data_IF_564687223760
#
_entry.id   IF_564687223760
#
_cell.length_a   1.000
_cell.length_b   1.000
_cell.length_c   1.000
_cell.angle_alpha   90.00
_cell.angle_beta   90.00
_cell.angle_gamma   90.00
#
_symmetry.space_group_name_H-M   'P 1'
#
loop_
_entity.id
_entity.type
_entity.pdbx_description
1 polymer ?
#
# COMPACT_ATOMS: atom_id res chain seq x y z
N UNK A 1 -6.82 -26.25 22.38
CA UNK A 1 -7.73 -25.30 21.55
C UNK A 1 -7.28 -24.17 21.32
N UNK A 2 -6.91 -23.74 20.05
CA UNK A 2 -6.76 -22.49 20.29
C UNK A 2 -7.52 -21.24 19.67
N UNK A 3 -7.91 -20.24 20.37
CA UNK A 3 -8.67 -19.75 20.60
C UNK A 3 -8.79 -18.23 19.29
N UNK A 4 -9.70 -18.80 18.31
CA UNK A 4 -9.82 -17.93 17.30
C UNK A 4 -10.23 -16.23 17.56
N UNK A 5 -8.94 -15.50 17.27
CA UNK A 5 -8.16 -14.29 17.88
C UNK A 5 -9.91 -13.57 16.83
N UNK A 6 -11.14 -13.40 17.60
CA UNK A 6 -12.47 -12.33 16.88
C UNK A 6 -11.93 -11.28 16.75
N UNK A 7 -12.00 -10.60 15.13
CA UNK A 7 -11.52 -9.26 14.41
C UNK A 7 -12.47 -8.38 15.20
N UNK A 8 -12.08 -7.36 15.37
CA UNK A 8 -14.02 -6.63 16.01
C UNK A 8 -14.11 -5.99 14.39
N UNK A 9 -15.45 -5.80 14.48
CA UNK A 9 -16.09 -5.01 13.16
C UNK A 9 -15.55 -4.09 12.94
N UNK A 10 -15.82 -3.76 12.13
CA UNK A 10 -15.51 -2.61 10.68
C UNK A 10 -16.08 -1.90 11.30
N UNK A 11 -15.89 -0.81 12.47
CA UNK A 11 -16.31 0.49 12.61
C UNK A 11 -15.46 1.62 12.08
N UNK A 12 -15.77 2.94 11.58
CA UNK A 12 -14.87 3.76 11.24
C UNK A 12 -13.45 3.85 11.95
N UNK A 13 -12.39 3.86 11.09
CA UNK A 13 -11.34 4.44 12.00
C UNK A 13 -11.22 5.24 12.90
N UNK A 14 -10.47 4.97 14.32
CA UNK A 14 -10.80 6.21 15.37
C UNK A 14 -9.83 7.37 14.90
N UNK A 15 -10.05 8.46 15.30
CA UNK A 15 -9.81 9.88 14.24
C UNK A 15 -8.26 10.60 14.70
N UNK A 16 -7.60 9.86 15.83
CA UNK A 16 -6.60 10.30 16.68
C UNK A 16 -5.67 9.07 17.34
N UNK A 17 -4.54 9.42 17.01
CA UNK A 17 -3.53 8.23 18.37
C UNK A 17 -2.50 7.93 17.40
N UNK A 18 -1.69 7.74 17.75
CA UNK A 18 -0.42 6.82 17.21
C UNK A 18 -0.49 5.62 16.33
N UNK A 19 -1.43 4.82 16.94
CA UNK A 19 -2.00 3.67 16.11
C UNK A 19 -3.17 3.74 15.09
N UNK A 20 -3.18 4.88 14.76
CA UNK A 20 -3.80 5.81 13.47
C UNK A 20 -3.29 5.29 12.08
N UNK A 21 -1.88 5.66 12.58
CA UNK A 21 -1.30 6.15 11.24
C UNK A 21 -0.70 4.79 10.33
N UNK A 22 -1.81 3.85 9.80
CA UNK A 22 -1.71 2.33 9.33
C UNK A 22 -2.76 2.82 7.89
N UNK A 23 -1.94 1.21 6.86
CA UNK A 23 -3.29 1.19 6.07
C UNK A 23 -4.69 0.75 6.51
N UNK A 24 -5.69 0.97 6.47
CA UNK A 24 -6.91 0.69 7.52
C UNK A 24 -7.53 -0.76 6.59
N UNK A 25 -7.43 -0.83 5.89
CA UNK A 25 -8.38 -1.65 4.81
C UNK A 25 -7.20 -1.54 3.39
N UNK A 26 -7.31 -3.39 3.29
CA UNK A 26 -7.04 -4.02 1.72
C UNK A 26 -7.20 -4.98 1.30
N UNK A 27 -7.71 -4.26 0.04
CA UNK A 27 -8.66 -5.33 -1.14
C UNK A 27 -7.88 -5.85 -2.25
N UNK A 28 -8.31 -7.07 -2.48
CA UNK A 28 -7.92 -7.44 -4.04
C UNK A 28 -8.81 -7.07 -5.18
N UNK A 29 -8.60 -7.89 -6.60
CA UNK A 29 -9.39 -7.18 -7.11
C UNK A 29 -10.75 -8.17 -6.83
N UNK A 30 -10.61 -9.19 -6.31
CA UNK A 30 -11.80 -10.35 -6.52
C UNK A 30 -12.55 -10.75 -7.70
N UNK A 31 -11.93 -10.50 -8.85
CA UNK A 31 -12.88 -10.66 -9.63
C UNK A 31 -13.11 -12.22 -10.00
N UNK A 32 -14.29 -12.29 -10.68
CA UNK A 32 -14.89 -13.62 -10.64
C UNK A 32 -14.24 -14.20 -12.17
N UNK A 33 -13.49 -15.54 -12.02
CA UNK A 33 -12.48 -15.77 -12.66
C UNK A 33 -11.08 -16.02 -12.13
N UNK A 34 -10.91 -15.30 -10.77
CA UNK A 34 -9.27 -15.04 -10.40
C UNK A 34 -9.44 -16.41 -9.65
N UNK A 35 -8.53 -17.17 -9.70
CA UNK A 35 -8.25 -18.58 -8.89
C UNK A 35 -8.12 -17.79 -7.21
N UNK A 36 -8.64 -19.18 -5.78
CA UNK A 36 -8.01 -18.52 -4.82
C UNK A 36 -6.84 -18.04 -4.97
N UNK A 37 -5.79 -19.23 -5.28
CA UNK A 37 -4.19 -18.53 -4.94
C UNK A 37 -3.86 -17.60 -5.41
N UNK A 38 -4.15 -16.86 -6.43
CA UNK A 38 -4.25 -15.35 -6.94
C UNK A 38 -4.56 -14.82 -6.13
N UNK A 39 -5.45 -14.67 -5.53
CA UNK A 39 -6.33 -13.53 -4.88
C UNK A 39 -5.30 -13.67 -3.24
N UNK A 40 -5.21 -14.84 -3.09
CA UNK A 40 -4.37 -15.06 -1.91
C UNK A 40 -2.63 -14.37 -1.80
N UNK A 41 -2.24 -14.86 -2.98
CA UNK A 41 -0.81 -13.75 -3.16
C UNK A 41 -1.36 -12.30 -3.53
N UNK A 42 -1.83 -11.90 -3.96
CA UNK A 42 -2.08 -10.29 -4.12
C UNK A 42 -2.40 -9.93 -2.84
N UNK A 43 -3.38 -10.32 -2.24
CA UNK A 43 -3.45 -10.35 -0.38
C UNK A 43 -2.15 -10.06 0.28
N UNK A 44 -1.29 -10.98 0.49
CA UNK A 44 -0.08 -11.57 0.81
C UNK A 44 0.80 -10.06 0.70
N UNK A 45 1.11 -9.91 -1.09
CA UNK A 45 2.56 -8.80 -1.08
C UNK A 45 1.30 -7.31 -1.12
N UNK A 46 -0.02 -7.06 -0.85
CA UNK A 46 -0.64 -5.78 0.06
C UNK A 46 -0.62 -5.35 1.24
N UNK A 47 -0.67 -6.71 2.01
CA UNK A 47 -0.72 -6.66 3.54
C UNK A 47 0.85 -7.15 3.98
N UNK A 48 1.96 -7.47 3.20
CA UNK A 48 3.64 -7.43 3.65
C UNK A 48 4.20 -6.02 3.43
N UNK A 49 3.26 -5.45 2.11
CA UNK A 49 4.00 -3.99 1.79
C UNK A 49 3.10 -2.98 2.92
N UNK A 50 2.19 -3.19 3.21
CA UNK A 50 1.41 -1.81 4.40
C UNK A 50 2.53 -2.27 5.16
N UNK A 51 2.77 -3.78 6.18
CA UNK A 51 3.12 -3.90 7.59
C UNK A 51 4.71 -2.89 6.81
N UNK A 52 5.41 -2.88 6.34
CA UNK A 52 6.73 -2.81 5.83
C UNK A 52 6.80 -0.82 5.64
N UNK A 53 5.31 -0.82 4.84
CA UNK A 53 5.85 1.17 5.37
C UNK A 53 4.87 1.90 6.56
N UNK A 54 4.59 0.75 7.54
CA UNK A 54 3.98 1.43 8.94
C UNK A 54 4.85 2.18 9.38
N UNK A 55 6.13 2.13 10.18
CA UNK A 55 6.87 2.65 10.60
C UNK A 55 7.12 4.25 10.18
N UNK A 56 7.47 3.95 8.72
CA UNK A 56 7.32 5.55 7.74
C UNK A 56 6.07 6.15 7.88
N UNK A 57 5.29 5.36 7.86
CA UNK A 57 3.83 6.80 8.12
C UNK A 57 3.53 7.18 9.18
N UNK A 58 3.86 6.18 10.43
CA UNK A 58 3.68 6.49 11.72
C UNK A 58 4.58 7.58 11.98
N UNK A 59 5.81 7.94 11.52
CA UNK A 59 6.57 8.42 11.74
C UNK A 59 6.08 10.42 11.32
N UNK A 60 5.57 10.30 9.82
CA UNK A 60 5.14 11.24 9.30
C UNK A 60 3.60 11.51 9.74
N UNK A 61 3.10 10.87 10.17
CA UNK A 61 1.44 11.37 10.81
C UNK A 61 0.45 10.71 9.73
N UNK A 62 1.11 9.96 8.93
CA UNK A 62 -0.13 9.21 7.84
C UNK A 62 -0.51 8.26 7.88
N UNK A 63 -1.89 8.49 6.98
CA UNK A 63 -2.90 7.30 7.01
C UNK A 63 -3.24 7.37 5.41
N UNK A 64 -3.46 5.68 5.33
CA UNK A 64 -4.30 4.94 4.19
C UNK A 64 -5.80 4.52 4.20
N UNK A 65 -6.72 4.87 4.00
CA UNK A 65 -8.32 4.62 4.08
C UNK A 65 -8.10 3.36 3.41
N UNK A 66 -7.82 3.26 2.47
CA UNK A 66 -7.81 1.80 1.52
C UNK A 66 -6.79 1.32 0.91
N UNK A 67 -5.73 0.72 1.01
CA UNK A 67 -4.64 -0.04 -0.08
C UNK A 67 -5.65 -1.18 -0.81
N UNK A 68 -5.02 -0.83 -2.38
CA UNK A 68 -6.20 -1.97 -3.20
C UNK A 68 -5.27 -2.38 -4.42
N UNK A 69 -5.51 -3.87 -4.72
CA UNK A 69 -4.87 -4.11 -6.31
C UNK A 69 -5.48 -3.46 -7.80
N UNK A 70 -4.51 -2.36 -8.37
CA UNK A 70 -4.69 -1.93 -9.56
C UNK A 70 -5.27 -3.02 -10.15
N UNK A 71 -6.52 -2.54 -11.41
CA UNK A 71 -6.87 -3.46 -12.71
C UNK A 71 -5.96 -3.70 -13.45
N UNK A 72 -5.35 -4.43 -14.11
CA UNK A 72 -5.08 -4.66 -15.21
C UNK A 72 -5.02 -3.97 -16.51
N UNK A 73 -6.10 -3.21 -16.99
CA UNK A 73 -6.97 -2.33 -17.50
C UNK A 73 -5.95 -1.32 -17.86
N UNK A 74 -5.28 -0.73 -16.48
CA UNK A 74 -4.42 0.37 -16.42
C UNK A 74 -3.20 0.07 -16.59
N UNK A 75 -2.78 0.85 -17.78
CA UNK A 75 -1.58 0.57 -18.72
C UNK A 75 -0.88 1.72 -18.57
N UNK A 76 -0.89 3.13 -17.82
CA UNK A 76 -0.23 4.18 -18.18
C UNK A 76 0.11 4.46 -16.93
N UNK A 77 0.08 3.61 -15.68
CA UNK A 77 0.77 3.70 -14.21
C UNK A 77 1.08 2.22 -13.86
N UNK A 78 1.38 2.36 -12.47
CA UNK A 78 2.18 1.39 -12.02
C UNK A 78 1.43 1.56 -10.21
N UNK A 79 0.88 2.87 -10.34
CA UNK A 79 0.53 3.10 -9.12
C UNK A 79 -0.74 4.34 -8.94
N UNK A 80 -1.40 4.44 -8.33
CA UNK A 80 -2.09 6.00 -7.61
C UNK A 80 -2.58 6.30 -6.00
N UNK A 81 -2.53 7.34 -5.94
CA UNK A 81 -2.55 8.11 -4.62
C UNK A 81 -3.83 9.27 -4.66
N UNK A 82 -5.36 8.28 -4.37
CA UNK A 82 -6.43 9.66 -4.36
C UNK A 82 -6.40 10.16 -3.07
N UNK A 83 -6.89 11.60 -3.27
CA UNK A 83 -6.66 12.44 -2.00
C UNK A 83 -5.90 11.95 -0.70
N UNK A 84 -4.74 12.23 -0.87
CA UNK A 84 -3.64 11.99 0.11
C UNK A 84 -3.64 11.07 0.94
N UNK A 85 -4.30 10.07 0.28
CA UNK A 85 -4.18 8.78 1.45
C UNK A 85 -5.39 7.81 1.86
N UNK A 86 -6.52 8.74 1.15
CA UNK A 86 -7.78 7.81 1.24
C UNK A 86 -8.16 6.85 0.33
N UNK A 87 -7.31 7.04 -0.81
CA UNK A 87 -7.05 5.30 -1.58
C UNK A 87 -5.84 5.27 -2.12
N UNK A 88 -5.12 4.06 -1.57
CA UNK A 88 -3.74 3.89 -2.60
C UNK A 88 -4.04 2.93 -3.48
N UNK A 89 -3.72 2.76 -4.67
CA UNK A 89 -3.81 1.46 -5.85
C UNK A 89 -2.51 1.21 -6.26
N UNK A 90 -2.26 0.05 -6.02
CA UNK A 90 -0.97 -0.42 -6.71
C UNK A 90 -1.01 -1.83 -7.52
N UNK A 91 -0.12 -1.82 -8.55
CA UNK A 91 -0.32 -2.72 -9.64
C UNK A 91 0.99 -3.93 -9.03
N UNK A 92 0.15 -5.16 -9.00
CA UNK A 92 0.69 -6.40 -8.83
C UNK A 92 1.18 -7.44 -9.83
N UNK A 93 1.15 -7.18 -11.07
CA UNK A 93 0.97 -7.78 -11.94
C UNK A 93 1.28 -7.06 -12.88
N UNK A 94 2.63 -7.22 -14.18
CA UNK A 94 2.87 -6.66 -15.12
C UNK A 94 1.66 -7.05 -16.55
N UNK A 95 2.19 -5.97 -17.64
CA UNK A 95 1.36 -6.56 -18.86
C UNK A 95 0.71 -7.96 -19.11
N UNK A 96 2.20 -8.62 -19.07
CA UNK A 96 2.36 -9.72 -19.31
C UNK A 96 1.30 -10.71 -18.41
N UNK A 97 0.71 -10.37 -17.56
CA UNK A 97 0.13 -11.17 -16.44
C UNK A 97 0.99 -12.10 -15.34
N UNK A 98 2.56 -11.50 -15.61
CA UNK A 98 3.32 -12.03 -14.41
C UNK A 98 3.00 -11.43 -13.23
N UNK A 99 3.59 -11.82 -12.22
CA UNK A 99 3.93 -11.41 -10.83
C UNK A 99 4.69 -10.12 -10.72
N UNK A 100 4.46 -8.51 -10.31
CA UNK A 100 5.86 -8.02 -10.22
C UNK A 100 6.82 -8.67 -9.17
N UNK A 101 7.88 -7.67 -8.99
CA UNK A 101 8.68 -8.19 -7.80
C UNK A 101 8.04 -7.35 -6.20
N UNK A 102 8.67 -7.47 -4.99
CA UNK A 102 8.09 -7.06 -4.25
C UNK A 102 8.77 -5.75 -3.94
N UNK A 103 9.47 -5.88 -4.61
CA UNK A 103 10.88 -4.79 -4.37
C UNK A 103 10.15 -3.70 -5.19
N UNK A 104 9.37 -3.98 -6.53
CA UNK A 104 9.01 -2.97 -6.96
C UNK A 104 7.73 -2.70 -6.41
N UNK A 105 6.64 -3.40 -6.14
CA UNK A 105 5.69 -2.88 -5.44
C UNK A 105 5.62 -2.48 -4.20
N UNK A 106 6.67 -2.05 -3.40
CA UNK A 106 7.13 -1.27 -2.11
C UNK A 106 7.88 -0.13 -3.37
N UNK A 107 8.57 -0.04 -3.92
CA UNK A 107 8.99 1.27 -4.37
C UNK A 107 8.02 1.97 -4.89
N UNK A 108 6.98 1.35 -5.59
CA UNK A 108 5.54 2.33 -6.11
C UNK A 108 4.71 3.09 -4.70
N UNK A 109 4.52 1.73 -3.89
CA UNK A 109 4.07 2.41 -2.48
C UNK A 109 4.90 3.70 -1.96
N UNK A 110 6.00 3.64 -1.97
CA UNK A 110 6.61 4.67 -0.80
C UNK A 110 6.68 6.30 -1.93
N UNK A 111 6.88 5.63 -3.25
CA UNK A 111 5.89 6.76 -4.67
C UNK A 111 4.35 7.42 -4.35
N UNK A 112 4.04 6.38 -4.26
CA UNK A 112 2.40 6.80 -3.76
C UNK A 112 2.42 7.53 -2.49
N UNK A 113 3.17 7.20 -1.08
CA UNK A 113 3.09 7.59 0.17
C UNK A 113 3.55 9.44 -0.17
N UNK A 114 4.27 9.49 -1.24
CA UNK A 114 4.62 11.67 -0.98
C UNK A 114 3.86 11.83 -1.10
N UNK A 115 2.78 11.26 -2.34
CA UNK A 115 1.50 12.01 -2.77
C UNK A 115 0.55 12.15 -1.40
N UNK A 116 0.90 11.97 0.09
CA UNK A 116 0.35 12.59 0.94
C UNK A 116 0.24 14.20 1.21
N UNK A 117 1.51 14.45 1.21
CA UNK A 117 2.02 15.69 0.90
C UNK A 117 2.29 16.41 -0.05
N UNK A 118 3.22 15.76 -1.22
CA UNK A 118 3.43 16.52 -2.24
C UNK A 118 3.11 15.67 -3.54
N UNK A 119 2.08 16.81 -4.44
CA UNK A 119 1.67 16.06 -5.64
C UNK A 119 2.12 16.34 -6.92
N UNK A 120 2.29 17.42 -7.11
CA UNK A 120 3.57 17.73 -8.29
C UNK A 120 4.94 16.75 -8.08
N UNK A 121 5.66 15.83 -9.18
CA UNK A 121 6.91 15.53 -9.40
C UNK A 121 7.85 16.34 -9.71
N UNK A 122 8.49 17.28 -8.46
CA UNK A 122 9.41 18.24 -8.31
C UNK A 122 10.38 17.56 -7.77
N UNK A 123 11.49 18.64 -7.63
CA UNK A 123 12.81 18.17 -6.14
C UNK A 123 11.76 17.77 -5.10
N UNK A 124 11.43 18.54 -4.92
CA UNK A 124 10.73 17.85 -3.52
C UNK A 124 10.15 16.76 -2.92
N UNK A 125 9.10 16.37 -3.88
CA UNK A 125 9.02 15.19 -4.37
C UNK A 125 10.25 14.04 -4.24
N UNK A 126 10.69 14.39 -5.25
CA UNK A 126 12.10 12.92 -5.25
C UNK A 126 13.03 13.44 -4.10
N UNK A 127 13.09 14.34 -3.50
CA UNK A 127 14.04 14.95 -2.31
C UNK A 127 13.16 13.84 -0.70
N UNK A 128 11.88 13.75 -0.71
CA UNK A 128 10.98 13.12 0.36
C UNK A 128 11.16 11.94 -0.19
N UNK A 129 10.70 11.28 -1.46
CA UNK A 129 11.12 9.83 -1.84
C UNK A 129 12.53 9.11 -1.57
N UNK A 130 13.26 9.84 -1.95
CA UNK A 130 14.53 9.10 -1.31
C UNK A 130 15.07 9.23 -0.05
N UNK A 131 14.34 9.90 1.03
CA UNK A 131 14.33 9.81 2.14
C UNK A 131 13.44 8.40 2.84
N UNK A 132 12.62 8.44 1.98
CA UNK A 132 11.31 7.10 2.03
C UNK A 132 12.10 5.47 2.04
N UNK A 133 12.96 6.04 0.46
CA UNK A 133 13.54 4.90 0.02
C UNK A 133 14.80 4.15 1.07
N UNK A 134 15.73 5.54 1.62
CA UNK A 134 16.60 4.92 2.25
C UNK A 134 15.82 4.88 4.00
N UNK A 135 14.96 5.12 4.08
CA UNK A 135 14.20 4.66 5.63
C UNK A 135 13.78 3.30 5.81
N UNK A 136 13.23 3.10 4.51
CA UNK A 136 12.68 1.61 4.69
C UNK A 136 13.84 0.84 3.90
N UNK A 137 14.83 0.97 3.80
CA UNK A 137 16.28 0.43 3.36
C UNK A 137 16.74 -0.58 4.63
N UNK A 138 16.83 0.86 5.89
CA UNK A 138 17.61 0.78 6.77
C UNK A 138 16.60 -0.21 7.43
N UNK A 139 14.70 0.01 7.52
CA UNK A 139 13.70 -0.87 8.39
C UNK A 139 13.99 -2.33 7.71
N UNK A 140 14.63 -2.64 6.74
CA UNK A 140 14.73 -4.48 6.07
C UNK A 140 16.07 -4.86 6.81
N UNK A 141 16.91 -4.27 6.87
CA UNK A 141 18.51 -4.21 7.01
C UNK A 141 18.87 -5.94 8.90
#
# INVERSE_FOLDING_TARGET
RARARVMPPRGPPPATGPDSYKVWEIKTQGKKGTSKEDDARARELLERTAWQVQPIMRKRGWRVGVLLEMPAKVRDRLGDNYNRGERVRLKLRRDDGAWEAYEQVLAVMLHELVHNDIGPHDGKFFALLAELEKECEDLMA
#
